data_IF_530042015083
#
_entry.id   IF_530042015083
#
_cell.length_a   1.000
_cell.length_b   1.000
_cell.length_c   1.000
_cell.angle_alpha   90.00
_cell.angle_beta   90.00
_cell.angle_gamma   90.00
#
_symmetry.space_group_name_H-M   'P 1'
#
loop_
_entity.id
_entity.type
_entity.pdbx_description
1 polymer ?
#
# COMPACT_ATOMS: atom_id res chain seq x y z
N UNK A 1 -11.11 23.46 -32.64
CA UNK A 1 -11.49 22.65 -31.94
C UNK A 1 -10.26 21.45 -31.49
N UNK A 2 -9.61 21.91 -30.82
CA UNK A 2 -8.61 20.85 -30.34
C UNK A 2 -9.13 19.78 -29.38
N UNK A 3 -9.33 18.41 -30.01
CA UNK A 3 -9.52 17.38 -28.79
C UNK A 3 -8.59 17.07 -28.43
N UNK A 4 -9.10 16.72 -26.90
CA UNK A 4 -8.19 16.26 -26.13
C UNK A 4 -8.02 14.46 -26.06
N UNK A 5 -6.94 14.00 -26.61
CA UNK A 5 -7.09 12.56 -26.57
C UNK A 5 -6.37 12.00 -24.87
N UNK A 6 -7.60 11.32 -25.04
CA UNK A 6 -7.89 10.11 -23.64
C UNK A 6 -6.50 9.95 -23.06
N UNK A 7 -5.94 10.15 -22.06
CA UNK A 7 -4.46 9.84 -21.00
C UNK A 7 -4.62 8.58 -21.40
N UNK A 8 -3.97 8.05 -21.73
CA UNK A 8 -3.33 6.11 -21.61
C UNK A 8 -3.52 5.93 -20.01
N UNK A 9 -4.22 4.74 -20.03
CA UNK A 9 -4.02 4.32 -18.44
C UNK A 9 -2.99 3.53 -17.96
N UNK A 10 -2.43 3.72 -16.73
CA UNK A 10 -0.92 3.19 -16.21
C UNK A 10 -0.98 1.94 -16.68
N UNK A 11 -2.55 1.39 -16.65
CA UNK A 11 -2.11 -0.20 -16.92
C UNK A 11 -3.19 -0.69 -18.51
N UNK A 12 -2.46 -0.46 -19.86
CA UNK A 12 -2.76 -0.53 -20.96
C UNK A 12 -2.27 -2.47 -20.85
N UNK A 13 -3.00 -2.75 -21.68
CA UNK A 13 -2.55 -4.42 -22.36
C UNK A 13 -1.97 -4.29 -23.54
N UNK A 14 -1.70 -2.71 -24.31
CA UNK A 14 -1.28 -2.94 -25.52
C UNK A 14 -0.09 -1.28 -25.56
N UNK A 15 0.66 -1.42 -26.16
CA UNK A 15 1.54 -2.16 -27.64
C UNK A 15 2.98 -2.35 -27.83
N UNK A 16 3.65 -3.25 -27.21
CA UNK A 16 4.74 -2.95 -27.81
C UNK A 16 5.72 -4.24 -27.79
N UNK A 17 6.44 -5.12 -28.32
CA UNK A 17 6.73 -6.53 -28.78
C UNK A 17 6.81 -7.75 -26.71
N UNK A 18 5.43 -7.71 -26.68
CA UNK A 18 5.29 -8.49 -25.43
C UNK A 18 6.17 -9.91 -25.13
N UNK A 19 6.81 -9.40 -23.93
CA UNK A 19 7.49 -10.64 -23.59
C UNK A 19 6.82 -11.80 -23.35
N UNK A 20 7.50 -13.05 -23.46
CA UNK A 20 6.52 -14.34 -23.14
C UNK A 20 5.88 -14.12 -21.47
N UNK A 21 6.30 -13.27 -20.82
CA UNK A 21 6.33 -13.11 -19.61
C UNK A 21 4.73 -12.43 -19.72
N UNK A 22 4.92 -11.43 -20.59
CA UNK A 22 3.37 -10.33 -20.64
C UNK A 22 2.62 -11.27 -21.91
N UNK A 23 2.96 -11.93 -22.38
CA UNK A 23 1.44 -13.17 -22.96
C UNK A 23 0.76 -13.69 -21.79
N UNK A 24 2.02 -14.74 -21.31
CA UNK A 24 1.12 -15.67 -20.36
C UNK A 24 0.40 -14.47 -19.75
N UNK A 25 0.70 -13.48 -18.81
CA UNK A 25 -0.13 -12.65 -18.28
C UNK A 25 -1.30 -12.30 -18.97
N UNK A 26 -1.36 -11.73 -20.36
CA UNK A 26 -2.45 -11.19 -20.50
C UNK A 26 -3.64 -12.54 -20.35
N UNK A 27 -3.23 -13.82 -21.54
CA UNK A 27 -3.81 -14.69 -21.36
C UNK A 27 -4.56 -15.09 -19.85
N UNK A 28 -3.44 -15.10 -18.85
CA UNK A 28 -4.01 -15.01 -17.66
C UNK A 28 -5.03 -14.34 -17.32
N UNK A 29 -4.67 -13.41 -17.24
CA UNK A 29 -5.73 -11.79 -17.27
C UNK A 29 -7.25 -12.47 -18.16
N UNK A 30 -7.23 -12.27 -19.51
CA UNK A 30 -8.74 -13.04 -19.89
C UNK A 30 -9.24 -13.88 -19.56
N UNK A 31 -8.56 -15.08 -19.27
CA UNK A 31 -9.22 -16.31 -18.12
C UNK A 31 -10.33 -16.10 -17.47
N UNK A 32 -9.71 -14.48 -16.74
CA UNK A 32 -9.91 -14.03 -15.25
C UNK A 32 -11.50 -13.32 -15.50
N UNK A 33 -11.52 -12.10 -16.57
CA UNK A 33 -12.42 -11.30 -16.75
C UNK A 33 -13.52 -11.38 -17.96
N UNK A 34 -13.35 -13.01 -18.71
CA UNK A 34 -14.04 -13.14 -19.38
C UNK A 34 -15.77 -13.36 -19.11
N UNK A 35 -16.39 -13.33 -20.27
CA UNK A 35 -17.55 -12.85 -19.78
C UNK A 35 -18.73 -13.61 -19.34
N UNK A 36 -18.41 -14.74 -19.60
CA UNK A 36 -19.08 -16.40 -19.68
C UNK A 36 -19.13 -17.08 -18.32
N UNK A 37 -17.54 -17.03 -18.64
CA UNK A 37 -16.63 -18.65 -18.12
C UNK A 37 -15.82 -17.60 -17.24
N UNK A 38 -15.69 -16.35 -17.03
CA UNK A 38 -14.31 -15.34 -16.11
C UNK A 38 -14.19 -16.31 -15.00
N UNK A 39 -13.02 -16.42 -14.01
CA UNK A 39 -12.83 -16.77 -12.92
C UNK A 39 -13.56 -15.90 -11.71
N UNK A 40 -13.67 -14.48 -12.48
CA UNK A 40 -14.27 -13.72 -11.44
C UNK A 40 -15.21 -13.86 -11.00
N UNK A 41 -16.26 -14.10 -12.14
CA UNK A 41 -17.78 -14.04 -12.01
C UNK A 41 -17.94 -15.72 -11.48
N UNK A 42 -17.33 -16.58 -11.59
CA UNK A 42 -17.60 -18.18 -10.55
C UNK A 42 -17.25 -17.84 -9.46
N UNK A 43 -15.98 -17.07 -8.96
CA UNK A 43 -15.56 -16.52 -7.86
C UNK A 43 -16.64 -15.67 -6.48
N UNK A 44 -17.53 -14.64 -7.21
CA UNK A 44 -18.04 -14.25 -7.13
C UNK A 44 -19.48 -14.84 -6.92
N UNK A 45 -20.05 -16.02 -7.44
CA UNK A 45 -21.16 -16.57 -7.52
C UNK A 45 -21.28 -17.32 -6.35
N UNK A 46 -19.91 -17.76 -5.89
CA UNK A 46 -20.00 -18.93 -4.63
C UNK A 46 -19.34 -18.28 -3.08
N UNK A 47 -19.30 -16.13 -3.48
CA UNK A 47 -19.20 -15.41 -2.54
C UNK A 47 -17.75 -15.64 -1.96
N UNK A 48 -16.56 -15.65 -2.93
CA UNK A 48 -14.96 -15.55 -3.14
C UNK A 48 -14.84 -14.77 -4.39
N UNK A 49 -14.16 -13.42 -3.36
CA UNK A 49 -13.40 -12.46 -4.35
C UNK A 49 -11.76 -12.45 -4.88
N UNK A 50 -12.13 -12.64 -5.83
CA UNK A 50 -10.86 -12.90 -7.06
C UNK A 50 -10.85 -11.68 -7.77
N UNK A 51 -9.49 -11.52 -7.87
CA UNK A 51 -8.60 -9.88 -8.82
C UNK A 51 -7.87 -10.61 -9.99
N UNK A 52 -8.55 -10.34 -10.98
CA UNK A 52 -7.56 -10.80 -12.10
C UNK A 52 -6.08 -10.25 -11.97
N UNK A 53 -5.69 -10.73 -12.16
CA UNK A 53 -3.57 -10.85 -12.66
C UNK A 53 -3.57 -9.47 -13.28
N UNK A 54 -2.46 -8.97 -12.93
CA UNK A 54 -2.00 -7.42 -13.11
C UNK A 54 -0.36 -7.24 -13.61
N UNK A 55 0.04 -6.23 -14.44
CA UNK A 55 1.09 -6.21 -14.31
C UNK A 55 2.20 -5.77 -13.24
N UNK A 56 1.43 -5.26 -12.05
CA UNK A 56 2.15 -4.47 -11.35
C UNK A 56 1.59 -5.28 -9.97
N UNK A 57 2.64 -5.37 -8.85
CA UNK A 57 1.76 -5.93 -7.45
C UNK A 57 1.47 -4.36 -6.92
N UNK A 58 0.31 -4.78 -5.80
CA UNK A 58 0.22 -3.46 -5.32
C UNK A 58 0.64 -4.11 -3.67
N UNK A 59 1.23 -2.75 -3.45
CA UNK A 59 2.06 -3.27 -1.67
C UNK A 59 1.72 -1.92 -1.00
N UNK A 60 0.66 -1.98 -0.60
CA UNK A 60 -0.26 -1.12 0.54
C UNK A 60 0.70 -1.15 2.24
N UNK A 61 1.24 0.03 2.35
CA UNK A 61 2.07 0.48 3.52
C UNK A 61 1.16 1.13 4.37
N UNK A 62 1.30 0.45 5.49
CA UNK A 62 0.55 1.38 6.91
C UNK A 62 1.49 1.11 7.88
N UNK A 63 0.81 2.19 8.64
CA UNK A 63 1.66 2.48 9.86
C UNK A 63 1.45 3.54 11.12
N UNK A 64 1.71 3.72 11.93
CA UNK A 64 1.33 5.12 12.77
C UNK A 64 2.36 6.39 12.11
N UNK A 65 1.56 7.54 12.68
CA UNK A 65 2.46 8.58 12.33
C UNK A 65 3.68 8.59 12.45
N UNK A 66 4.74 9.01 11.00
CA UNK A 66 6.24 8.99 11.28
C UNK A 66 6.79 7.63 11.19
N UNK A 67 5.95 6.79 11.10
CA UNK A 67 6.43 5.36 10.64
C UNK A 67 7.72 5.09 9.80
N UNK A 68 7.97 5.83 8.95
CA UNK A 68 9.20 5.78 7.98
C UNK A 68 8.47 5.17 6.15
N UNK A 69 7.15 5.40 6.15
CA UNK A 69 6.62 4.21 5.51
C UNK A 69 7.09 5.18 3.99
N UNK A 70 6.76 6.54 3.65
CA UNK A 70 7.13 7.25 2.71
C UNK A 70 8.54 7.58 2.51
N UNK A 71 9.37 7.40 3.63
CA UNK A 71 10.75 7.33 3.34
C UNK A 71 11.21 5.53 2.81
N UNK A 72 10.54 4.67 3.51
CA UNK A 72 10.73 3.63 3.00
C UNK A 72 10.30 3.34 0.77
N UNK A 73 9.32 3.81 0.66
CA UNK A 73 9.40 3.83 -0.83
C UNK A 73 10.55 4.71 -1.33
N UNK A 74 10.58 5.93 -0.89
CA UNK A 74 11.42 6.61 -1.76
C UNK A 74 12.92 6.02 -1.55
N UNK A 75 13.27 5.33 -0.37
CA UNK A 75 14.79 4.12 -0.84
C UNK A 75 14.63 3.54 -1.83
N UNK A 76 13.04 2.67 -1.78
CA UNK A 76 13.12 1.84 -2.63
C UNK A 76 13.39 2.17 -3.89
N UNK A 77 12.86 3.24 -4.15
CA UNK A 77 12.61 3.56 -5.39
C UNK A 77 14.14 4.76 -6.09
N UNK A 78 15.42 4.37 -5.00
CA UNK A 78 16.47 5.59 -4.83
C UNK A 78 16.22 6.70 -5.50
N UNK A 79 14.83 7.44 -5.24
CA UNK A 79 14.44 8.54 -5.68
C UNK A 79 13.87 9.17 -4.68
N UNK A 80 13.81 10.73 -4.56
CA UNK A 80 13.07 11.68 -3.86
C UNK A 80 11.59 11.93 -4.33
N UNK A 81 10.45 11.03 -4.22
CA UNK A 81 9.17 10.78 -4.53
C UNK A 81 8.61 11.92 -4.08
N UNK A 82 8.07 11.37 -2.52
CA UNK A 82 7.75 12.07 -1.87
C UNK A 82 8.64 13.26 -0.80
N UNK A 83 7.89 14.00 -0.02
CA UNK A 83 8.54 14.88 0.90
C UNK A 83 8.37 14.02 2.05
N UNK A 84 9.40 13.25 2.97
CA UNK A 84 9.43 12.72 4.16
C UNK A 84 9.39 13.58 5.31
N UNK A 85 8.82 13.62 6.57
CA UNK A 85 9.24 14.22 7.65
C UNK A 85 7.57 15.81 7.62
N UNK A 86 7.04 15.94 7.04
CA UNK A 86 6.23 16.75 7.18
C UNK A 86 4.57 16.18 7.77
N UNK A 87 4.12 16.79 9.02
CA UNK A 87 2.62 15.99 10.00
C UNK A 87 1.65 16.19 9.20
N UNK A 88 1.92 17.50 8.26
CA UNK A 88 0.49 17.93 7.70
C UNK A 88 -0.17 17.15 6.22
N UNK A 89 1.40 16.83 5.39
CA UNK A 89 1.21 16.59 4.33
C UNK A 89 0.65 14.39 4.00
N UNK A 90 0.51 13.95 4.88
CA UNK A 90 0.08 12.50 5.30
C UNK A 90 -1.35 12.18 5.65
N UNK A 91 -2.17 13.60 5.44
CA UNK A 91 -3.47 12.91 5.39
C UNK A 91 -4.75 12.14 4.40
N UNK A 92 -3.76 11.97 3.79
CA UNK A 92 -4.43 11.32 2.04
C UNK A 92 -3.65 9.92 1.99
N UNK A 93 -3.97 9.43 0.75
CA UNK A 93 -3.55 7.87 0.33
C UNK A 93 -2.37 8.53 -1.10
N UNK A 94 -1.60 8.13 -1.09
CA UNK A 94 -0.29 8.65 -2.48
C UNK A 94 -0.25 7.08 -2.87
N UNK A 95 -0.89 7.15 -4.28
CA UNK A 95 -0.19 6.09 -5.24
C UNK A 95 1.42 6.39 -5.93
N UNK A 96 2.32 5.32 -5.65
CA UNK A 96 3.41 5.49 -6.04
C UNK A 96 3.72 4.46 -6.98
N UNK A 97 4.07 4.67 -8.34
CA UNK A 97 4.05 3.98 -9.51
C UNK A 97 5.63 4.52 -10.33
N UNK A 98 6.01 3.18 -10.80
CA UNK A 98 6.73 3.98 -12.14
C UNK A 98 6.20 4.22 -13.70
N UNK A 99 6.61 5.16 -14.45
CA UNK A 99 6.00 5.38 -15.67
C UNK A 99 6.94 6.11 -16.27
N UNK A 100 7.16 6.70 -17.54
CA UNK A 100 7.88 6.96 -18.83
C UNK A 100 8.20 8.33 -18.26
N UNK A 101 7.25 9.09 -17.99
CA UNK A 101 7.59 10.61 -17.52
C UNK A 101 7.14 10.84 -15.84
N UNK A 102 8.06 11.46 -14.88
CA UNK A 102 7.84 12.08 -13.69
C UNK A 102 6.46 12.56 -14.02
N UNK A 103 5.32 12.66 -13.03
CA UNK A 103 3.91 13.47 -12.92
C UNK A 103 3.38 12.87 -11.95
N UNK A 104 3.21 14.19 -11.31
CA UNK A 104 2.68 14.08 -9.53
C UNK A 104 0.80 14.34 -10.19
N UNK A 105 -0.15 13.98 -9.91
CA UNK A 105 -1.64 14.03 -10.06
C UNK A 105 -2.42 13.99 -8.60
N UNK A 106 -3.40 14.37 -8.72
CA UNK A 106 -4.28 14.77 -7.19
C UNK A 106 -5.74 14.08 -7.78
N UNK A 107 -6.64 13.82 -6.85
CA UNK A 107 -7.79 13.31 -6.68
C UNK A 107 -8.65 12.78 -8.41
N UNK A 108 -9.26 13.07 -9.07
CA UNK A 108 -10.22 12.84 -9.66
C UNK A 108 -8.94 11.97 -10.78
N UNK A 109 -7.64 12.64 -11.10
CA UNK A 109 -6.92 12.43 -12.16
C UNK A 109 -5.67 10.88 -11.61
N UNK A 110 -6.02 10.60 -10.44
CA UNK A 110 -4.92 9.86 -9.51
C UNK A 110 -6.38 7.98 -10.07
N UNK A 111 -7.25 8.15 -9.81
CA UNK A 111 -8.70 7.30 -10.22
C UNK A 111 -8.44 7.10 -11.66
N UNK A 112 -8.23 7.87 -12.87
CA UNK A 112 -8.32 7.56 -14.47
C UNK A 112 -6.59 6.48 -14.31
N UNK A 113 -5.40 6.56 -13.68
CA UNK A 113 -4.85 5.73 -13.88
C UNK A 113 -4.95 4.88 -13.28
N UNK A 114 -5.73 4.03 -12.22
CA UNK A 114 -6.40 3.21 -11.24
C UNK A 114 -7.77 3.22 -11.30
N UNK A 115 -8.57 2.55 -12.68
CA UNK A 115 -9.82 3.07 -12.85
C UNK A 115 -10.56 1.49 -11.68
N UNK A 116 -9.68 0.89 -11.15
CA UNK A 116 -10.08 -0.33 -10.19
C UNK A 116 -10.43 0.25 -8.51
N UNK A 117 -10.10 1.24 -8.63
CA UNK A 117 -9.85 1.69 -7.03
C UNK A 117 -11.12 3.38 -7.59
N UNK A 118 -11.90 2.91 -8.59
CA UNK A 118 -13.05 4.23 -8.31
C UNK A 118 -13.99 3.54 -7.17
N UNK A 119 -14.12 2.10 -6.61
CA UNK A 119 -15.33 1.83 -5.47
C UNK A 119 -14.61 3.03 -4.47
N UNK A 120 -13.49 3.38 -4.38
CA UNK A 120 -12.84 4.48 -3.46
C UNK A 120 -14.14 5.50 -3.07
N UNK A 121 -14.76 6.18 -4.39
CA UNK A 121 -15.10 7.28 -4.10
C UNK A 121 -16.82 7.15 -3.53
N UNK A 122 -17.29 5.81 -2.94
CA UNK A 122 -18.39 5.68 -1.71
C UNK A 122 -17.83 6.22 -0.86
N UNK A 123 -16.35 6.53 -0.31
CA UNK A 123 -15.99 6.92 0.77
C UNK A 123 -15.82 8.54 0.63
N UNK A 124 -16.87 9.23 1.10
CA UNK A 124 -17.32 10.71 1.29
C UNK A 124 -16.21 11.34 1.61
N UNK A 125 -15.45 12.09 0.53
CA UNK A 125 -14.44 13.36 1.23
C UNK A 125 -12.87 12.86 0.34
N UNK A 126 -12.84 11.28 0.13
CA UNK A 126 -11.90 10.30 -0.03
C UNK A 126 -10.90 11.34 -1.94
N UNK A 127 -11.63 11.41 -2.25
CA UNK A 127 -11.14 12.18 -3.54
C UNK A 127 -10.09 12.79 -3.42
N UNK A 128 -10.50 14.46 -2.59
CA UNK A 128 -9.58 15.36 -2.13
C UNK A 128 -8.12 14.91 -1.78
N UNK A 129 -8.14 13.94 -1.17
CA UNK A 129 -7.44 13.26 -0.51
C UNK A 129 -6.52 12.19 -0.75
N UNK A 130 -6.84 11.93 -2.33
CA UNK A 130 -6.26 10.63 -3.58
C UNK A 130 -4.78 11.73 -4.23
N UNK A 131 -3.86 11.61 -4.15
CA UNK A 131 -2.55 11.43 -4.99
C UNK A 131 -1.74 10.22 -5.59
N UNK A 132 -1.30 10.51 -6.55
CA UNK A 132 -0.54 9.52 -7.70
C UNK A 132 1.16 10.10 -7.96
N UNK A 133 1.92 9.96 -7.46
CA UNK A 133 3.67 10.26 -7.79
C UNK A 133 3.94 8.99 -8.71
N UNK A 134 4.12 9.84 -10.26
CA UNK A 134 4.89 9.04 -11.15
C UNK A 134 6.44 9.22 -11.12
N UNK A 135 7.30 8.02 -10.78
CA UNK A 135 8.92 8.26 -11.01
C UNK A 135 9.24 7.08 -12.37
N UNK A 136 10.30 7.74 -12.61
CA UNK A 136 11.03 6.93 -14.04
C UNK A 136 11.97 5.95 -13.42
N UNK A 137 12.00 5.97 -11.85
CA UNK A 137 13.24 5.13 -11.23
C UNK A 137 13.07 3.23 -11.88
N UNK A 138 13.91 2.50 -12.22
CA UNK A 138 13.72 1.32 -12.74
C UNK A 138 14.59 0.65 -11.67
N UNK A 139 15.16 1.25 -10.27
CA UNK A 139 15.55 0.45 -9.03
C UNK A 139 14.72 -0.60 -9.05
N UNK A 140 15.58 -1.61 -7.83
CA UNK A 140 15.14 -2.96 -7.13
C UNK A 140 13.54 -3.52 -7.80
N UNK A 141 13.63 -3.44 -9.20
CA UNK A 141 12.64 -3.66 -9.78
C UNK A 141 10.64 -2.92 -9.63
N UNK A 142 11.08 -1.67 -9.29
CA UNK A 142 10.05 -0.95 -9.02
C UNK A 142 9.18 -0.70 -10.14
N UNK A 143 9.77 -1.16 -11.28
CA UNK A 143 8.26 -1.35 -12.68
C UNK A 143 7.63 -2.21 -12.71
N UNK A 144 7.45 -3.36 -11.41
CA UNK A 144 6.97 -4.27 -11.23
C UNK A 144 6.10 -3.66 -10.09
N UNK A 145 6.30 -2.65 -9.55
CA UNK A 145 5.29 -2.25 -7.88
C UNK A 145 4.58 -1.13 -8.21
N UNK A 146 3.57 -1.22 -7.29
CA UNK A 146 2.83 0.48 -6.81
C UNK A 146 2.46 -0.01 -5.57
N UNK A 147 3.14 1.05 -5.08
CA UNK A 147 3.18 1.35 -3.85
C UNK A 147 1.75 2.41 -3.32
N UNK A 148 0.83 1.68 -2.40
CA UNK A 148 -0.18 2.48 -1.53
C UNK A 148 0.13 3.50 -0.05
N UNK A 149 0.73 4.07 0.37
CA UNK A 149 1.25 4.88 1.10
C UNK A 149 0.24 6.34 1.71
N UNK A 150 -0.29 5.05 3.04
CA UNK A 150 -1.27 5.67 3.56
C UNK A 150 -1.23 6.80 4.55
N UNK A 151 -2.16 7.15 5.14
CA UNK A 151 -1.90 8.39 6.26
C UNK A 151 -1.59 7.86 7.27
N UNK A 152 -0.74 8.51 7.81
CA UNK A 152 0.09 8.30 9.44
C UNK A 152 -0.90 8.33 10.60
N UNK A 153 -1.65 7.26 10.93
CA UNK A 153 -2.75 6.87 12.07
C UNK A 153 -1.85 7.64 13.15
N UNK A 154 -2.76 8.39 13.86
CA UNK A 154 -2.93 9.03 15.45
C UNK A 154 -3.95 8.22 16.32
N UNK A 155 -3.56 8.62 17.50
CA UNK A 155 -4.89 8.24 18.88
C UNK A 155 -5.09 9.27 18.90
N UNK A 156 -6.39 9.84 19.82
CA UNK A 156 -7.15 10.82 20.02
C UNK A 156 -7.79 11.60 19.36
N UNK A 157 -7.92 12.81 19.21
CA UNK A 157 -8.55 13.98 18.77
C UNK A 157 -8.72 14.19 17.13
N UNK A 158 -7.95 13.30 16.69
CA UNK A 158 -7.37 13.61 15.24
C UNK A 158 -8.01 13.03 14.18
N UNK A 159 -9.39 13.98 13.97
CA UNK A 159 -10.14 13.83 13.09
C UNK A 159 -9.79 13.95 11.24
N UNK A 160 -9.82 12.88 10.65
CA UNK A 160 -9.91 12.27 9.19
C UNK A 160 -10.92 12.87 8.66
N UNK A 161 -10.29 13.58 7.47
CA UNK A 161 -11.61 14.48 6.55
C UNK A 161 -12.50 13.74 5.39
N UNK A 162 -12.32 11.88 5.66
CA UNK A 162 -12.64 10.94 5.24
C UNK A 162 -13.04 9.43 6.29
N UNK A 163 -13.77 8.76 6.19
CA UNK A 163 -13.73 7.44 6.92
C UNK A 163 -12.53 6.92 6.60
N UNK A 164 -11.02 7.20 7.29
CA UNK A 164 -10.05 6.56 7.03
C UNK A 164 -9.44 4.98 7.64
N UNK A 165 -10.38 4.72 8.09
CA UNK A 165 -10.13 3.42 8.87
C UNK A 165 -11.02 2.17 7.62
N UNK A 166 -11.88 2.66 7.43
CA UNK A 166 -12.81 1.89 6.41
C UNK A 166 -12.08 1.81 5.17
N UNK A 167 -11.69 2.81 4.49
CA UNK A 167 -11.18 3.05 3.12
C UNK A 167 -9.32 2.46 3.39
N UNK A 168 -8.56 2.53 4.69
CA UNK A 168 -7.95 1.49 4.63
C UNK A 168 -7.60 0.33 4.32
N UNK A 169 -8.65 -0.12 5.28
CA UNK A 169 -9.26 -1.57 4.95
C UNK A 169 -9.96 -2.27 3.96
N UNK A 170 -10.72 -1.04 3.08
CA UNK A 170 -10.97 -1.22 1.71
C UNK A 170 -9.59 -1.86 0.76
N UNK A 171 -8.73 -0.88 0.76
CA UNK A 171 -7.76 -0.82 0.15
C UNK A 171 -6.71 -1.92 0.47
N UNK A 172 -6.94 -2.33 1.80
CA UNK A 172 -5.94 -3.66 2.00
C UNK A 172 -6.20 -5.20 1.71
N UNK A 173 -7.95 -4.83 1.16
CA UNK A 173 -8.38 -6.02 0.44
C UNK A 173 -8.20 -6.08 -0.59
N UNK A 174 -7.75 -4.64 -1.38
CA UNK A 174 -7.37 -4.67 -2.64
C UNK A 174 -5.46 -4.77 -2.68
N UNK A 175 -4.94 -5.14 -2.13
CA UNK A 175 -3.34 -5.60 -2.03
C UNK A 175 -3.03 -6.25 -2.36
N UNK A 176 -1.69 -6.89 -2.95
CA UNK A 176 -1.52 -7.91 -2.86
C UNK A 176 -0.61 -8.35 -1.47
N UNK A 177 0.59 -7.46 -1.24
CA UNK A 177 0.91 -7.31 0.11
C UNK A 177 -0.20 -6.10 1.06
N UNK A 178 0.00 -6.07 2.21
CA UNK A 178 0.27 -5.34 3.09
C UNK A 178 1.25 -5.28 4.01
N UNK A 179 2.23 -4.13 4.26
CA UNK A 179 3.36 -3.97 5.40
C UNK A 179 2.61 -3.19 5.98
N UNK A 180 3.03 -3.74 7.60
CA UNK A 180 2.33 -2.93 8.72
C UNK A 180 4.01 -2.48 9.35
N UNK A 181 4.00 -0.99 9.56
CA UNK A 181 5.30 -0.84 9.87
C UNK A 181 5.37 -0.05 11.67
N UNK A 182 5.86 -0.62 12.32
CA UNK A 182 6.06 -0.47 13.98
C UNK A 182 7.75 0.88 14.15
N UNK A 183 7.41 1.44 14.61
CA UNK A 183 8.41 2.83 14.83
C UNK A 183 8.97 2.33 16.17
N UNK A 184 9.80 1.83 16.74
CA UNK A 184 10.67 1.36 18.34
C UNK A 184 10.93 3.00 18.97
N UNK A 185 10.68 3.65 18.32
CA UNK A 185 10.66 5.43 19.45
C UNK A 185 8.87 6.26 19.87
N UNK A 186 8.30 5.02 18.29
CA UNK A 186 7.04 6.12 18.64
C UNK A 186 5.71 5.09 19.67
N UNK A 187 4.65 5.47 19.53
CA UNK A 187 4.23 5.55 20.45
C UNK A 187 3.43 4.08 19.63
N UNK A 188 4.38 3.02 19.29
CA UNK A 188 4.57 1.40 18.43
C UNK A 188 2.82 0.92 17.86
N UNK A 189 1.76 1.07 19.51
CA UNK A 189 0.98 0.60 19.35
C UNK A 189 -0.04 1.43 19.87
N UNK A 190 -0.65 2.43 18.69
CA UNK A 190 -1.38 3.20 18.03
C UNK A 190 -2.91 2.22 18.37
N UNK A 191 -3.85 2.05 18.88
CA UNK A 191 -4.73 1.72 19.34
C UNK A 191 -5.22 1.41 17.66
N UNK A 192 -5.84 2.86 16.97
CA UNK A 192 -6.59 2.82 15.55
C UNK A 192 -5.56 2.22 15.01
N UNK A 193 -4.45 1.96 14.93
CA UNK A 193 -3.73 1.53 13.50
C UNK A 193 -4.34 -0.55 13.96
N UNK A 194 -3.91 -0.64 15.25
CA UNK A 194 -4.07 -2.20 15.63
C UNK A 194 -5.14 -2.66 15.29
N UNK A 195 -6.39 -2.17 15.33
CA UNK A 195 -7.88 -2.56 15.13
C UNK A 195 -8.17 -2.41 13.41
N UNK A 196 -7.30 -1.73 12.84
CA UNK A 196 -7.33 -1.61 11.15
C UNK A 196 -6.38 -3.29 10.75
N UNK A 197 -5.04 -3.17 11.76
CA UNK A 197 -4.44 -4.42 11.43
C UNK A 197 -5.19 -5.91 11.99
N UNK A 198 -5.87 -5.76 12.84
CA UNK A 198 -6.84 -6.86 13.13
C UNK A 198 -7.81 -7.34 12.19
N UNK A 199 -8.66 -6.46 11.91
CA UNK A 199 -9.97 -6.25 10.69
C UNK A 199 -9.15 -7.03 9.43
N UNK A 200 -8.05 -6.38 9.33
CA UNK A 200 -7.19 -6.53 7.59
C UNK A 200 -6.70 -8.28 8.24
N UNK A 201 -6.27 -8.56 9.25
CA UNK A 201 -5.84 -10.04 9.39
C UNK A 201 -7.26 -11.07 9.08
N UNK A 202 -8.33 -10.68 9.86
CA UNK A 202 -9.23 -11.64 9.54
C UNK A 202 -9.82 -11.90 8.01
N UNK A 203 -9.53 -10.80 7.51
CA UNK A 203 -9.60 -10.86 5.77
C UNK A 203 -9.21 -11.50 5.49
N UNK A 204 -7.73 -11.20 4.99
CA UNK A 204 -6.75 -11.39 4.26
C UNK A 204 -5.11 -10.90 4.80
N UNK A 205 -5.07 -11.79 6.38
CA UNK A 205 -4.23 -12.40 7.06
C UNK A 205 -2.90 -12.70 6.01
N UNK A 206 -2.88 -13.89 5.27
CA UNK A 206 -2.06 -14.10 4.00
C UNK A 206 -0.83 -12.98 3.77
N UNK A 207 -1.75 -12.02 3.71
CA UNK A 207 -1.29 -10.52 2.96
C UNK A 207 -0.51 -9.75 3.90
N UNK A 208 -0.66 -9.92 5.07
CA UNK A 208 -0.18 -8.75 6.15
C UNK A 208 1.55 -9.21 6.12
N UNK A 209 2.15 -8.44 6.39
CA UNK A 209 3.36 -8.58 6.65
C UNK A 209 4.00 -7.52 7.52
N UNK A 210 4.86 -7.84 8.99
CA UNK A 210 5.14 -7.03 9.99
C UNK A 210 6.19 -6.54 9.89
N UNK A 211 6.47 -5.03 10.22
CA UNK A 211 8.38 -4.86 9.91
C UNK A 211 8.39 -3.80 10.77
N UNK A 212 9.58 -3.64 11.79
CA UNK A 212 10.01 -2.79 12.28
C UNK A 212 11.16 -2.03 11.59
N UNK A 213 10.47 -0.78 11.47
CA UNK A 213 11.08 0.18 10.80
C UNK A 213 11.92 1.11 11.75
N UNK A 214 12.98 1.86 11.41
CA UNK A 214 13.81 2.73 12.28
C UNK A 214 14.46 1.85 12.75
N UNK A 215 14.81 0.32 12.77
CA UNK A 215 15.48 -0.13 13.90
C UNK A 215 16.83 0.25 14.19
N UNK A 216 17.38 1.38 13.63
CA UNK A 216 18.73 2.33 13.98
C UNK A 216 18.57 2.78 15.61
N UNK A 217 17.04 3.13 15.66
CA UNK A 217 16.83 4.22 16.65
C UNK A 217 15.89 3.05 17.60
N UNK A 218 16.33 1.96 17.67
CA UNK A 218 15.62 1.16 18.70
C UNK A 218 16.86 1.00 19.77
N UNK A 219 17.83 1.85 19.88
CA UNK A 219 19.13 1.23 20.82
C UNK A 219 20.11 0.19 20.18
N UNK A 220 20.57 -0.87 20.95
CA UNK A 220 21.48 -1.76 21.18
C UNK A 220 20.45 -3.31 20.77
N UNK A 221 21.40 -4.33 20.21
CA UNK A 221 20.42 -5.55 19.63
C UNK A 221 19.23 -6.17 20.51
N UNK A 222 19.77 -5.98 21.83
CA UNK A 222 18.70 -5.88 23.20
C UNK A 222 17.55 -5.12 23.64
N UNK A 223 17.38 -4.09 23.53
CA UNK A 223 16.60 -3.09 23.29
C UNK A 223 15.76 -3.15 22.00
N UNK A 224 16.65 -3.71 21.15
CA UNK A 224 15.32 -3.86 19.66
C UNK A 224 14.34 -4.82 19.98
N UNK A 225 15.25 -6.31 20.83
CA UNK A 225 14.52 -7.37 20.99
C UNK A 225 13.56 -7.20 22.04
N UNK A 226 13.79 -6.29 23.01
CA UNK A 226 12.48 -5.78 23.96
C UNK A 226 11.62 -5.60 23.11
N UNK A 227 11.82 -4.23 22.55
CA UNK A 227 10.86 -3.46 21.18
C UNK A 227 9.80 -4.81 20.62
N UNK A 228 10.52 -4.90 20.42
CA UNK A 228 10.17 -6.18 19.52
C UNK A 228 8.96 -7.31 19.89
N UNK A 229 9.89 -7.95 20.97
CA UNK A 229 8.84 -8.78 22.22
C UNK A 229 7.38 -7.97 22.70
N UNK A 230 7.84 -6.67 23.05
CA UNK A 230 6.52 -6.15 23.25
C UNK A 230 5.36 -5.94 22.76
N UNK A 231 5.80 -5.52 21.04
CA UNK A 231 4.75 -5.17 19.79
C UNK A 231 4.36 -6.70 19.86
N UNK A 232 4.81 -7.94 19.87
CA UNK A 232 4.27 -9.03 19.89
C UNK A 232 3.17 -9.73 20.80
N UNK A 233 3.78 -8.94 21.94
CA UNK A 233 3.02 -9.36 22.81
C UNK A 233 1.19 -8.71 23.00
N UNK A 234 1.50 -7.65 22.46
CA UNK A 234 0.37 -6.60 22.28
C UNK A 234 -0.23 -6.83 20.61
N UNK A 235 0.42 -7.11 19.93
CA UNK A 235 -0.52 -8.03 18.96
C UNK A 235 -1.16 -9.29 19.16
N UNK A 236 -0.50 -10.23 19.89
CA UNK A 236 -0.67 -11.61 20.49
C UNK A 236 -2.48 -11.62 21.25
N UNK A 237 -2.25 -9.97 22.36
CA UNK A 237 -3.92 -9.71 23.44
C UNK A 237 -4.42 -9.93 22.19
N UNK A 238 -4.53 -9.72 21.00
CA UNK A 238 -6.36 -9.64 19.93
C UNK A 238 -6.15 -10.65 19.37
N UNK A 239 -7.92 -11.04 19.75
CA UNK A 239 -7.78 -12.71 19.29
C UNK A 239 -7.75 -12.66 18.19
N UNK A 240 -8.06 -11.67 17.29
CA UNK A 240 -7.62 -11.82 15.91
C UNK A 240 -6.42 -12.01 15.03
N UNK A 241 -5.30 -11.66 15.77
CA UNK A 241 -4.04 -11.59 15.40
C UNK A 241 -3.32 -12.90 16.46
N UNK A 242 -3.60 -12.84 17.24
CA UNK A 242 -2.99 -14.50 17.83
C UNK A 242 -3.15 -15.46 17.16
N UNK A 243 -3.65 -15.70 16.09
CA UNK A 243 -3.22 -17.27 15.00
C UNK A 243 -2.06 -16.95 14.23
N UNK A 244 -1.58 -15.67 14.01
CA UNK A 244 -0.19 -15.27 13.15
C UNK A 244 0.75 -15.55 13.77
N UNK A 245 1.74 -16.40 13.28
CA UNK A 245 2.83 -16.50 13.75
C UNK A 245 3.93 -15.26 13.03
N UNK A 246 4.00 -14.21 14.44
CA UNK A 246 4.79 -12.96 14.09
C UNK A 246 6.22 -12.98 13.82
N UNK A 247 6.40 -13.41 12.48
CA UNK A 247 8.35 -12.48 11.84
C UNK A 247 7.93 -11.62 11.48
N UNK A 248 8.88 -11.05 12.58
CA UNK A 248 9.18 -9.00 12.35
C UNK A 248 10.56 -9.02 11.90
N UNK A 249 10.80 -8.76 10.77
CA UNK A 249 12.08 -8.24 10.49
C UNK A 249 12.28 -7.00 10.78
N UNK A 250 13.66 -6.96 10.79
CA UNK A 250 14.10 -5.03 10.81
C UNK A 250 14.19 -4.19 9.78
N UNK A 251 13.85 -2.94 9.35
CA UNK A 251 14.11 -2.52 8.40
C UNK A 251 14.73 -1.29 8.99
N UNK A 252 15.82 -1.31 8.59
CA UNK A 252 17.33 0.29 8.46
C UNK A 252 17.38 0.83 7.15
N UNK A 253 17.24 2.13 7.15
CA UNK A 253 17.19 2.60 5.46
C UNK A 253 18.37 3.93 5.89
N UNK A 254 20.11 3.08 5.75
CA UNK A 254 20.51 3.99 5.66
C UNK A 254 21.22 5.18 5.61
N UNK A 255 21.36 6.18 6.32
CA UNK A 255 21.55 7.89 6.00
C UNK A 255 22.39 8.17 5.26
N UNK A 256 23.23 8.32 4.00
CA UNK A 256 24.16 8.15 3.70
C UNK A 256 25.17 9.79 4.01
N UNK A 257 24.14 10.80 4.80
CA UNK A 257 24.51 11.53 5.56
C UNK A 257 25.39 11.51 6.88
N UNK A 258 25.10 10.21 7.57
CA UNK A 258 25.70 9.93 8.97
C UNK A 258 26.71 8.89 8.56
#
# INVERSE_FOLDING_TARGET
MSGRKPRSVANPLESAITTPSERILKECHTLYVDSENGLVKIASSLGFRLLPPRKKIIVMIMGNHSAGKSSFINWYAEEHIQKAGVAIETQGFTFVTSGRKRESLTGNATLHLYPHFRPLLEFKGVMDYLSAEISTSKQKKFNLVTFVDTPGLVDGDMVYPFDVNSAITWLGEQADLVFVFFDPMGQALCKRTLNIVEKLSEKCGDKLLFYLSKADAAGNETDRQRVMMQIVQELCRRPGLNKCGFEMPTIYIPNPQR
#
